data_IF_443044963143
#
_entry.id   IF_443044963143
#
_cell.length_a   1.000
_cell.length_b   1.000
_cell.length_c   1.000
_cell.angle_alpha   90.00
_cell.angle_beta   90.00
_cell.angle_gamma   90.00
#
_symmetry.space_group_name_H-M   'P 1'
#
loop_
_entity.id
_entity.type
_entity.pdbx_description
1 polymer ?
#
# COMPACT_ATOMS: atom_id res chain seq x y z
N UNK A 1 7.79 -7.55 5.72
CA UNK A 1 6.64 -8.67 5.53
C UNK A 1 5.03 -7.87 5.86
N UNK A 2 4.45 -8.05 5.13
CA UNK A 2 3.07 -7.42 5.34
C UNK A 2 2.59 -8.52 5.91
N UNK A 3 1.51 -8.18 7.53
CA UNK A 3 0.99 -9.23 8.12
C UNK A 3 -0.17 -10.06 7.10
N UNK A 4 -0.37 -11.05 7.74
CA UNK A 4 -1.20 -12.19 6.84
C UNK A 4 -2.82 -11.78 6.69
N UNK A 5 -3.18 -10.78 7.87
CA UNK A 5 -4.57 -10.77 7.88
C UNK A 5 -4.41 -8.92 7.21
N UNK A 6 -3.86 -8.26 7.23
CA UNK A 6 -3.56 -7.17 6.30
C UNK A 6 -3.45 -7.43 4.69
N UNK A 7 -2.63 -8.29 4.66
CA UNK A 7 -2.53 -9.07 3.02
C UNK A 7 -4.56 -9.88 2.76
N UNK A 8 -4.90 -10.33 3.78
CA UNK A 8 -5.74 -10.39 2.59
C UNK A 8 -6.89 -9.83 2.92
N UNK A 9 -7.11 -8.69 4.24
CA UNK A 9 -7.90 -7.78 3.61
C UNK A 9 -7.83 -6.65 2.30
N UNK A 10 -6.17 -6.19 1.98
CA UNK A 10 -5.74 -6.11 0.85
C UNK A 10 -6.56 -6.73 -0.93
N UNK A 11 -6.72 -8.46 -0.63
CA UNK A 11 -7.05 -8.66 -1.74
C UNK A 11 -8.75 -8.69 -1.70
N UNK A 12 -9.19 -8.22 -0.52
CA UNK A 12 -10.73 -7.88 -0.89
C UNK A 12 -11.00 -6.64 -1.08
N UNK A 13 -10.03 -5.46 -1.32
CA UNK A 13 -10.77 -4.14 -2.00
C UNK A 13 -9.99 -4.10 -3.13
N UNK A 14 -8.90 -4.74 -3.35
CA UNK A 14 -8.05 -4.65 -4.67
C UNK A 14 -7.61 -5.78 -5.31
N UNK A 15 -7.71 -5.68 -6.50
CA UNK A 15 -6.83 -7.23 -7.78
C UNK A 15 -5.72 -7.62 -7.43
N UNK A 16 -5.11 -8.51 -7.45
CA UNK A 16 -3.67 -8.89 -7.24
C UNK A 16 -2.72 -8.28 -7.71
N UNK A 17 -2.83 -7.86 -9.00
CA UNK A 17 -1.79 -6.88 -10.15
C UNK A 17 -1.85 -5.73 -10.07
N UNK A 18 -2.86 -4.99 -9.03
CA UNK A 18 -2.61 -3.75 -8.29
C UNK A 18 -2.21 -3.89 -6.91
N UNK A 19 -1.55 -5.05 -6.48
CA UNK A 19 -0.98 -4.99 -4.99
C UNK A 19 0.50 -5.40 -5.42
N UNK A 20 1.22 -4.27 -5.27
CA UNK A 20 2.75 -4.64 -5.58
C UNK A 20 3.78 -4.69 -4.30
N UNK A 21 4.04 -6.50 -3.86
CA UNK A 21 4.90 -6.47 -2.39
C UNK A 21 6.39 -7.03 -3.04
N UNK A 22 6.59 -6.66 -4.34
CA UNK A 22 8.43 -7.06 -4.34
C UNK A 22 9.11 -5.96 -3.82
N UNK A 23 10.33 -6.04 -3.65
CA UNK A 23 11.28 -5.09 -3.09
C UNK A 23 11.51 -4.04 -3.99
N UNK A 24 11.83 -4.31 -5.22
CA UNK A 24 12.18 -3.37 -6.17
C UNK A 24 10.95 -2.48 -6.67
N UNK A 25 9.99 -2.88 -7.05
CA UNK A 25 8.88 -1.21 -6.96
C UNK A 25 8.38 -0.70 -6.09
N UNK A 26 8.48 -1.51 -4.53
CA UNK A 26 8.45 -0.54 -3.47
C UNK A 26 9.58 0.41 -3.11
N UNK A 27 11.06 -0.53 -3.66
CA UNK A 27 11.54 1.07 -3.90
C UNK A 27 11.58 1.81 -4.84
N UNK A 28 11.36 1.82 -5.83
CA UNK A 28 11.76 2.78 -6.84
C UNK A 28 10.30 3.53 -6.10
N UNK A 29 9.05 3.32 -5.90
CA UNK A 29 7.62 4.01 -5.61
C UNK A 29 8.30 5.30 -4.31
N UNK A 30 8.92 3.77 -3.81
CA UNK A 30 9.70 5.06 -2.57
C UNK A 30 10.39 5.64 -2.57
N UNK A 31 11.52 5.53 -3.67
CA UNK A 31 12.41 6.96 -3.65
C UNK A 31 11.89 7.93 -4.40
N UNK A 32 12.16 9.46 -3.90
CA UNK A 32 11.57 10.56 -4.22
C UNK A 32 13.01 11.48 -4.17
N UNK A 33 12.47 12.60 -4.85
CA UNK A 33 13.67 13.83 -4.72
C UNK A 33 13.91 14.12 -3.35
N UNK A 34 13.33 13.79 -2.13
CA UNK A 34 13.64 14.07 -0.59
C UNK A 34 14.69 13.34 -0.59
N UNK A 35 14.73 13.87 0.92
CA UNK A 35 16.51 12.33 1.84
C UNK A 35 15.89 11.36 2.46
N UNK A 36 14.47 11.77 2.62
CA UNK A 36 13.80 10.43 3.25
C UNK A 36 13.54 9.25 2.29
N UNK A 37 14.26 8.06 2.49
CA UNK A 37 14.11 6.64 1.61
C UNK A 37 12.89 5.67 2.57
N UNK A 38 11.88 6.43 2.71
CA UNK A 38 10.28 5.44 3.28
C UNK A 38 10.39 3.79 2.62
N UNK A 39 10.49 2.94 3.58
CA UNK A 39 10.05 1.74 3.41
C UNK A 39 8.98 1.27 3.41
N UNK A 40 8.14 1.61 1.74
CA UNK A 40 6.98 0.62 1.87
C UNK A 40 7.03 -0.75 1.69
N UNK A 41 6.40 -1.79 2.83
CA UNK A 41 5.82 -3.03 2.39
C UNK A 41 4.82 -3.29 1.57
N UNK A 42 4.09 -2.39 0.74
CA UNK A 42 3.35 -2.59 -0.56
C UNK A 42 3.54 -1.42 -0.71
N UNK A 43 3.19 -1.14 -2.17
CA UNK A 43 2.46 0.04 -2.62
C UNK A 43 1.14 -0.80 -3.51
N UNK A 44 0.32 -0.26 -3.41
CA UNK A 44 -1.23 -0.28 -3.97
C UNK A 44 -1.44 0.80 -5.54
N UNK A 45 -2.36 0.54 -5.87
CA UNK A 45 -2.85 1.03 -7.21
C UNK A 45 -4.16 0.97 -7.14
N UNK A 46 -4.93 2.71 -6.66
CA UNK A 46 -5.88 2.65 -6.31
C UNK A 46 -6.36 3.84 -7.48
N UNK A 47 -7.84 3.35 -8.24
CA UNK A 47 -8.41 3.97 -9.03
C UNK A 47 -9.76 4.38 -8.80
N UNK A 48 -10.49 4.31 -7.68
CA UNK A 48 -11.52 5.37 -7.40
C UNK A 48 -11.30 5.43 -5.93
N UNK A 49 -12.34 6.92 -5.34
CA UNK A 49 -12.21 6.71 -3.96
C UNK A 49 -12.87 6.13 -3.12
N UNK A 50 -14.33 4.96 -3.41
CA UNK A 50 -14.40 3.85 -2.76
C UNK A 50 -13.03 2.97 -2.45
N UNK A 51 -12.32 2.50 -2.94
CA UNK A 51 -11.00 1.96 -2.88
C UNK A 51 -10.10 2.73 -1.92
N UNK A 52 -10.26 3.87 -1.63
CA UNK A 52 -9.60 4.43 -0.75
C UNK A 52 -10.12 4.49 0.32
N UNK A 53 -11.85 4.64 0.45
CA UNK A 53 -11.95 4.67 1.51
C UNK A 53 -12.08 3.30 2.61
N UNK A 54 -12.25 2.39 1.43
CA UNK A 54 -11.74 1.58 2.20
C UNK A 54 -10.74 0.57 2.62
N UNK A 55 -9.64 1.09 1.83
CA UNK A 55 -7.90 1.40 2.52
C UNK A 55 -8.10 1.91 3.54
N UNK A 56 -7.98 2.79 3.66
CA UNK A 56 -7.94 3.80 4.99
C UNK A 56 -8.70 2.70 6.28
N UNK A 57 -9.65 2.24 5.99
CA UNK A 57 -10.47 1.31 7.09
C UNK A 57 -9.72 0.47 7.50
N UNK A 58 -9.33 -0.52 6.53
CA UNK A 58 -8.68 -1.58 6.40
C UNK A 58 -7.27 -1.23 7.14
N UNK A 59 -6.89 0.10 6.88
CA UNK A 59 -5.13 0.03 7.46
C UNK A 59 -5.01 0.53 8.93
N UNK A 60 -6.44 1.49 9.07
CA UNK A 60 -6.30 1.93 10.48
C UNK A 60 -6.73 0.64 11.53
N UNK A 61 -7.87 -0.27 11.45
CA UNK A 61 -7.91 -1.35 11.98
C UNK A 61 -6.68 -2.07 12.13
N UNK A 62 -5.65 -2.59 11.44
CA UNK A 62 -4.69 -3.14 11.51
C UNK A 62 -3.14 -1.82 12.29
N UNK A 63 -3.30 -0.60 12.12
CA UNK A 63 -2.35 0.34 12.93
C UNK A 63 -1.21 0.98 11.95
N UNK A 64 -1.56 0.27 10.24
CA UNK A 64 -0.61 0.83 9.17
C UNK A 64 -0.97 2.18 8.64
N UNK A 65 0.85 2.81 8.54
CA UNK A 65 0.45 3.51 8.12
C UNK A 65 0.75 3.83 6.60
N UNK A 66 0.25 5.11 5.96
CA UNK A 66 -0.09 4.91 4.18
C UNK A 66 1.12 6.47 3.96
N UNK A 67 0.71 6.49 2.69
CA UNK A 67 1.70 7.63 2.34
C UNK A 67 1.49 7.39 0.57
N UNK A 68 0.43 8.68 0.19
CA UNK A 68 -0.12 9.07 -0.96
C UNK A 68 1.05 9.64 -1.70
N UNK A 69 0.55 9.11 -2.84
CA UNK A 69 1.97 8.84 -3.95
C UNK A 69 1.49 9.79 -5.94
N UNK A 70 1.48 10.35 -6.25
CA UNK A 70 0.95 10.90 -8.02
C UNK A 70 2.60 10.62 -8.82
#
# INVERSE_FOLDING_TARGET
>A
MLPPDLRTGLARILPPDRVHLDAVRTRVFALDASIYQPRARAVVDIESEDEVTALLGLLREHGAGVTFRG
#
